data_IF_690054285747
#
_entry.id   IF_690054285747
#
_cell.length_a   1.000
_cell.length_b   1.000
_cell.length_c   1.000
_cell.angle_alpha   90.00
_cell.angle_beta   90.00
_cell.angle_gamma   90.00
#
_symmetry.space_group_name_H-M   'P 1'
#
loop_
_entity.id
_entity.type
_entity.pdbx_description
1 polymer ?
#
# COMPACT_ATOMS: atom_id res chain seq x y z
N UNK A 1 -65.91 0.44 63.92
CA UNK A 1 -65.31 -0.66 64.53
C UNK A 1 -64.00 -0.68 64.53
N UNK A 2 -63.52 -0.03 64.76
CA UNK A 2 -62.83 -0.88 66.15
C UNK A 2 -61.39 -2.37 65.60
N UNK A 3 -60.36 -1.50 66.46
CA UNK A 3 -58.85 -1.98 67.08
C UNK A 3 -58.01 -2.70 66.54
N UNK A 4 -56.33 -2.65 66.81
CA UNK A 4 -55.34 -3.04 66.78
C UNK A 4 -54.28 -2.88 66.07
N UNK A 5 -53.70 -2.02 65.77
CA UNK A 5 -52.14 -2.13 66.37
C UNK A 5 -51.41 -3.29 66.72
N UNK A 6 -50.01 -3.20 66.32
CA UNK A 6 -48.99 -3.74 66.79
C UNK A 6 -47.39 -3.18 66.17
N UNK A 7 -46.78 -2.25 66.36
CA UNK A 7 -45.86 -2.51 67.53
C UNK A 7 -44.80 -2.90 67.20
N UNK A 8 -43.56 -3.07 67.02
CA UNK A 8 -42.36 -1.26 67.29
C UNK A 8 -41.05 -2.05 67.23
N UNK A 9 -40.03 -1.36 66.66
CA UNK A 9 -38.50 -1.64 67.20
C UNK A 9 -37.60 -1.01 65.60
N UNK A 10 -37.15 0.06 65.38
CA UNK A 10 -35.91 1.15 66.30
C UNK A 10 -34.83 0.36 65.67
N UNK A 11 -33.91 1.49 64.64
CA UNK A 11 -34.26 2.58 64.68
C UNK A 11 -32.52 3.05 63.82
N UNK A 12 -32.38 4.48 63.81
CA UNK A 12 -31.16 5.53 63.91
C UNK A 12 -30.72 4.86 62.38
N UNK A 13 -29.97 6.31 61.84
CA UNK A 13 -29.27 6.76 60.82
C UNK A 13 -29.52 7.97 59.94
N UNK A 14 -29.28 8.91 60.62
CA UNK A 14 -29.34 10.32 59.77
C UNK A 14 -28.24 10.12 58.87
N UNK A 15 -28.21 10.39 57.28
CA UNK A 15 -27.38 11.47 56.59
C UNK A 15 -27.73 11.79 55.44
N UNK A 16 -28.08 13.58 55.55
CA UNK A 16 -27.61 14.41 54.59
C UNK A 16 -27.84 14.62 53.40
N UNK A 17 -29.21 15.29 53.16
CA UNK A 17 -29.12 15.39 51.15
C UNK A 17 -28.27 16.34 50.77
N UNK A 18 -27.22 15.73 50.36
CA UNK A 18 -26.32 16.52 49.19
C UNK A 18 -26.88 16.97 47.99
N UNK A 19 -27.53 18.58 47.86
CA UNK A 19 -27.72 19.42 46.90
C UNK A 19 -26.37 19.36 46.05
N UNK A 20 -26.13 18.57 45.05
CA UNK A 20 -25.05 18.56 44.40
C UNK A 20 -25.40 19.55 42.85
N UNK A 21 -25.20 20.58 43.14
CA UNK A 21 -25.43 21.21 41.88
C UNK A 21 -23.94 20.90 41.01
N UNK A 22 -24.70 19.98 39.74
CA UNK A 22 -23.74 19.20 38.47
C UNK A 22 -23.24 20.39 37.87
N UNK A 23 -22.24 21.14 38.06
CA UNK A 23 -21.43 22.35 37.11
C UNK A 23 -20.94 21.39 36.13
N UNK A 24 -21.59 21.52 34.75
CA UNK A 24 -21.22 20.62 33.83
C UNK A 24 -20.10 21.45 33.08
N UNK A 25 -18.78 20.88 33.81
CA UNK A 25 -17.45 21.37 32.82
C UNK A 25 -18.18 21.05 31.03
N UNK A 26 -17.90 21.88 30.38
CA UNK A 26 -17.93 22.02 29.33
C UNK A 26 -16.61 21.67 28.83
N UNK A 27 -15.77 20.98 29.10
CA UNK A 27 -14.44 20.21 27.98
C UNK A 27 -14.80 20.88 26.72
N UNK A 28 -13.86 22.10 26.68
CA UNK A 28 -13.32 22.99 25.14
C UNK A 28 -12.48 21.91 24.75
N UNK A 29 -12.81 21.47 24.11
CA UNK A 29 -12.49 20.49 22.82
C UNK A 29 -11.04 20.72 22.42
N UNK A 30 -10.16 20.11 23.10
CA UNK A 30 -8.73 20.46 22.95
C UNK A 30 -8.21 20.54 21.47
N UNK A 31 -8.22 21.77 21.68
CA UNK A 31 -7.30 22.11 19.92
C UNK A 31 -5.80 21.47 19.57
N UNK A 32 -6.42 19.90 18.90
CA UNK A 32 -5.32 19.66 17.91
C UNK A 32 -5.11 19.98 17.20
N UNK A 33 -4.03 20.85 17.20
CA UNK A 33 -3.06 21.94 16.58
C UNK A 33 -2.27 20.65 15.90
N UNK A 34 -2.46 20.27 14.51
CA UNK A 34 -2.10 19.37 14.18
C UNK A 34 -0.36 19.63 13.95
N UNK A 35 0.37 18.74 14.79
CA UNK A 35 1.83 18.50 15.17
C UNK A 35 2.07 18.75 13.39
N UNK A 36 3.48 19.39 13.10
CA UNK A 36 4.27 18.68 12.27
C UNK A 36 4.78 17.34 11.87
N UNK A 37 4.38 16.42 10.87
CA UNK A 37 5.07 15.40 11.20
C UNK A 37 6.26 14.89 11.26
N UNK A 38 6.65 14.23 11.96
CA UNK A 38 8.18 14.05 11.89
C UNK A 38 8.69 12.53 11.41
N UNK A 39 10.00 12.65 10.69
CA UNK A 39 10.29 11.77 10.02
C UNK A 39 10.07 10.60 9.65
N UNK A 40 9.76 9.29 10.87
CA UNK A 40 9.65 8.26 11.06
C UNK A 40 7.96 8.65 11.07
N UNK A 41 7.16 9.26 11.28
CA UNK A 41 5.64 9.62 10.58
C UNK A 41 5.19 9.64 9.02
N UNK A 42 6.26 10.44 8.83
CA UNK A 42 6.47 10.60 6.99
C UNK A 42 7.34 9.24 6.33
N UNK A 43 7.88 8.53 6.92
CA UNK A 43 8.23 6.93 6.38
C UNK A 43 7.26 6.20 6.53
N UNK A 44 6.46 6.00 7.86
CA UNK A 44 5.43 5.08 8.14
C UNK A 44 4.27 5.03 7.12
N UNK A 45 3.96 6.54 7.20
CA UNK A 45 2.97 6.51 6.20
C UNK A 45 3.22 6.52 4.54
N UNK A 46 4.04 6.95 4.23
CA UNK A 46 4.67 6.10 3.06
C UNK A 46 4.64 4.70 2.68
N UNK A 47 5.04 4.15 3.41
CA UNK A 47 5.84 2.46 3.89
C UNK A 47 3.88 1.99 3.48
N UNK A 48 2.67 2.65 3.98
CA UNK A 48 1.34 1.80 3.95
C UNK A 48 0.49 2.76 3.17
N UNK A 49 1.01 3.55 1.99
CA UNK A 49 0.72 4.00 1.09
C UNK A 49 -0.03 3.34 0.07
N UNK A 50 -1.03 2.99 -0.38
CA UNK A 50 -1.53 1.71 -1.24
C UNK A 50 -1.17 2.77 -2.61
N UNK A 51 -0.64 1.53 -2.80
CA UNK A 51 -0.30 1.42 -4.93
C UNK A 51 -0.86 0.86 -5.59
N UNK A 52 -2.18 1.33 -6.55
CA UNK A 52 -2.85 0.29 -7.53
C UNK A 52 -2.20 -0.18 -8.26
N UNK A 53 -2.50 -1.19 -9.04
CA UNK A 53 -2.06 -1.90 -10.05
C UNK A 53 -3.33 -1.98 -10.93
N UNK A 54 -2.43 -1.23 -12.53
CA UNK A 54 -2.92 -0.83 -13.53
C UNK A 54 -2.85 -1.71 -14.71
N UNK A 55 -4.00 -2.04 -15.32
CA UNK A 55 -4.17 -3.37 -16.26
C UNK A 55 -3.09 -2.76 -17.59
N UNK A 56 -2.87 -3.91 -18.03
CA UNK A 56 -2.07 -3.27 -19.26
C UNK A 56 -3.02 -3.64 -20.78
N UNK A 57 -3.42 -2.04 -21.24
CA UNK A 57 -4.26 -2.22 -22.13
C UNK A 57 -3.15 -1.62 -23.25
N UNK A 58 -1.71 -1.60 -23.44
CA UNK A 58 -1.24 -1.39 -24.74
C UNK A 58 0.21 -0.13 -24.32
N UNK A 59 0.01 0.04 -23.08
CA UNK A 59 0.96 1.23 -22.55
C UNK A 59 2.24 0.50 -22.19
N UNK A 60 2.56 -0.77 -22.25
CA UNK A 60 3.87 -1.44 -21.74
C UNK A 60 3.73 -2.83 -22.64
N UNK A 61 5.14 -3.52 -22.91
CA UNK A 61 4.92 -4.41 -23.28
C UNK A 61 4.12 -5.20 -23.15
N UNK A 62 3.74 -6.37 -24.37
CA UNK A 62 2.43 -7.41 -24.43
C UNK A 62 2.59 -8.30 -23.15
N UNK A 63 3.80 -8.64 -23.24
CA UNK A 63 3.87 -9.87 -21.91
C UNK A 63 2.77 -9.77 -21.09
N UNK A 64 3.16 -8.03 -20.42
CA UNK A 64 2.91 -7.95 -18.89
C UNK A 64 1.21 -8.02 -19.26
N UNK A 65 0.56 -8.46 -17.64
CA UNK A 65 -0.73 -7.80 -17.78
C UNK A 65 -1.22 -7.02 -17.09
N UNK A 66 -0.06 -6.81 -15.72
CA UNK A 66 -0.21 -5.32 -14.47
C UNK A 66 0.80 -4.77 -14.71
N UNK A 67 0.54 -4.22 -14.19
CA UNK A 67 2.14 -2.72 -13.89
C UNK A 67 1.60 -2.20 -12.31
N UNK A 68 2.40 -1.64 -11.24
CA UNK A 68 2.12 -1.26 -10.23
C UNK A 68 3.58 -0.27 -9.99
N UNK A 69 3.08 1.00 -9.73
CA UNK A 69 4.09 2.24 -9.61
C UNK A 69 4.49 2.61 -8.37
N UNK A 70 5.09 1.67 -7.81
CA UNK A 70 5.59 1.93 -6.37
C UNK A 70 6.85 2.58 -6.37
N UNK A 71 7.15 3.21 -5.02
CA UNK A 71 8.39 4.16 -4.75
C UNK A 71 9.51 3.50 -5.12
N UNK A 72 9.84 1.89 -5.08
CA UNK A 72 11.34 1.68 -5.53
C UNK A 72 11.72 1.68 -7.01
N UNK A 73 10.14 2.06 -7.71
CA UNK A 73 10.35 1.51 -9.55
C UNK A 73 8.87 0.92 -9.62
N UNK A 74 8.63 0.95 -10.96
CA UNK A 74 7.54 -0.43 -11.81
C UNK A 74 8.03 -1.58 -11.17
N UNK A 75 6.59 -2.17 -10.71
CA UNK A 75 6.78 -3.92 -11.17
C UNK A 75 5.95 -4.18 -12.35
N UNK A 76 6.23 -5.17 -12.86
CA UNK A 76 5.12 -5.50 -14.19
C UNK A 76 4.40 -6.86 -13.24
N UNK A 77 3.57 -7.65 -13.38
CA UNK A 77 2.90 -8.62 -13.65
C UNK A 77 2.77 -9.14 -14.42
N UNK A 78 3.80 -10.35 -15.16
CA UNK A 78 3.59 -10.99 -16.72
C UNK A 78 2.46 -11.96 -16.96
N UNK A 79 1.57 -12.53 -17.61
CA UNK A 79 0.48 -13.09 -18.16
C UNK A 79 1.44 -14.70 -17.85
N UNK A 80 2.18 -14.67 -17.70
CA UNK A 80 2.50 -15.40 -16.65
C UNK A 80 2.88 -15.87 -15.42
N UNK A 81 2.62 -14.66 -15.02
CA UNK A 81 2.68 -14.43 -13.60
C UNK A 81 4.33 -14.10 -13.14
N UNK A 82 5.10 -14.32 -13.87
CA UNK A 82 6.07 -13.95 -13.24
C UNK A 82 6.62 -12.27 -12.64
N UNK A 83 7.17 -11.55 -11.82
CA UNK A 83 7.10 -10.45 -11.03
C UNK A 83 8.67 -10.00 -11.43
N UNK A 84 8.34 -8.39 -12.49
CA UNK A 84 9.46 -8.30 -12.80
C UNK A 84 10.24 -6.81 -12.27
N UNK A 85 10.78 -6.53 -11.63
CA UNK A 85 11.01 -5.66 -10.85
C UNK A 85 12.12 -4.37 -11.52
N UNK A 86 11.82 -3.49 -11.90
CA UNK A 86 13.02 -2.31 -11.65
C UNK A 86 13.25 -1.27 -10.80
N UNK A 87 14.06 -1.61 -10.28
CA UNK A 87 15.00 -0.96 -9.06
C UNK A 87 15.83 0.02 -9.21
N UNK A 88 16.06 1.10 -8.91
CA UNK A 88 16.43 2.38 -8.93
C UNK A 88 17.62 2.40 -7.92
N UNK A 89 18.63 2.70 -7.95
CA UNK A 89 19.83 2.75 -6.92
C UNK A 89 20.00 3.75 -5.58
N UNK A 90 18.84 5.13 -6.36
CA UNK A 90 18.81 6.14 -5.11
C UNK A 90 17.36 6.89 -5.44
N UNK A 91 16.95 7.51 -4.41
CA UNK A 91 15.70 8.53 -4.49
C UNK A 91 16.10 9.19 -5.02
N UNK A 92 15.55 9.79 -5.95
CA UNK A 92 15.82 10.73 -7.08
C UNK A 92 15.82 12.06 -6.36
N UNK A 93 17.08 12.49 -6.43
CA UNK A 93 17.84 14.08 -6.13
C UNK A 93 18.04 14.73 -7.00
N UNK A 94 16.28 15.20 -7.83
CA UNK A 94 16.23 16.25 -8.50
C UNK A 94 17.21 17.14 -8.26
N UNK A 95 17.82 17.67 -8.88
CA UNK A 95 18.66 19.17 -8.53
C UNK A 95 17.38 19.88 -9.04
N UNK A 96 16.63 20.84 -8.35
CA UNK A 96 15.71 21.64 -9.02
C UNK A 96 16.27 22.34 -10.18
N UNK A 97 15.74 23.03 -11.31
CA UNK A 97 15.92 23.58 -12.54
C UNK A 97 16.74 25.17 -11.43
N UNK A 98 17.62 25.18 -12.06
CA UNK A 98 18.69 27.06 -11.94
C UNK A 98 17.99 27.39 -13.06
N UNK A 99 17.05 28.75 -12.43
CA UNK A 99 16.09 29.65 -13.34
C UNK A 99 17.31 30.51 -13.60
N UNK A 100 18.16 30.53 -14.42
CA UNK A 100 19.07 31.63 -14.81
C UNK A 100 18.58 32.79 -15.08
N UNK A 101 18.33 34.05 -14.31
CA UNK A 101 17.26 35.22 -14.68
C UNK A 101 18.22 36.13 -16.06
N UNK A 102 18.36 35.24 -16.88
CA UNK A 102 19.12 35.97 -18.13
C UNK A 102 17.54 35.83 -18.95
N UNK A 103 17.61 36.97 -19.48
CA UNK A 103 16.34 37.09 -20.64
C UNK A 103 16.25 36.24 -21.62
N UNK A 104 17.15 34.99 -21.86
CA UNK A 104 17.09 34.09 -22.34
C UNK A 104 16.67 33.08 -22.31
N UNK A 105 15.31 32.95 -22.29
CA UNK A 105 14.68 31.34 -21.80
C UNK A 105 15.13 29.37 -22.00
N UNK A 106 16.52 29.71 -21.44
CA UNK A 106 17.32 28.41 -21.73
C UNK A 106 17.01 28.41 -20.07
N UNK A 107 16.32 27.05 -20.34
CA UNK A 107 16.52 25.96 -19.20
C UNK A 107 17.61 24.89 -18.90
N UNK A 108 18.78 25.47 -18.32
CA UNK A 108 19.82 24.80 -18.33
C UNK A 108 19.93 23.61 -17.70
N UNK A 109 19.28 22.02 -18.69
CA UNK A 109 18.84 20.92 -17.58
C UNK A 109 20.24 19.96 -17.34
N UNK A 110 20.61 19.76 -15.96
CA UNK A 110 22.03 19.03 -15.88
C UNK A 110 21.27 17.38 -16.24
N UNK A 111 22.31 17.07 -17.34
CA UNK A 111 22.93 15.61 -17.89
C UNK A 111 22.26 15.13 -16.83
N UNK A 112 20.70 14.38 -17.19
CA UNK A 112 20.47 12.82 -16.28
C UNK A 112 21.64 11.75 -16.47
N UNK A 113 22.67 11.19 -15.77
CA UNK A 113 23.59 10.23 -15.46
C UNK A 113 22.31 9.20 -15.67
N UNK A 114 22.77 8.18 -16.85
CA UNK A 114 22.03 6.50 -15.95
C UNK A 114 22.78 5.71 -15.23
N UNK A 115 21.55 6.68 -14.04
CA UNK A 115 22.13 5.49 -12.83
C UNK A 115 21.67 4.31 -12.76
N UNK A 116 22.90 3.47 -11.51
CA UNK A 116 22.38 2.15 -11.53
C UNK A 116 20.66 1.45 -11.58
N UNK A 117 20.30 0.86 -12.33
CA UNK A 117 19.27 0.06 -12.10
C UNK A 117 19.62 -1.76 -12.21
N UNK A 118 18.50 -2.06 -11.36
CA UNK A 118 18.78 -3.77 -10.95
C UNK A 118 17.77 -3.98 -11.78
N UNK A 119 17.28 -4.90 -13.00
CA UNK A 119 16.33 -5.61 -13.38
C UNK A 119 16.16 -7.34 -12.18
N UNK A 120 15.34 -7.09 -11.36
CA UNK A 120 15.00 -8.46 -10.15
C UNK A 120 13.56 -9.51 -11.41
N UNK A 121 13.68 -10.47 -11.24
CA UNK A 121 12.62 -11.24 -11.68
C UNK A 121 12.73 -12.55 -10.77
N UNK A 122 11.10 -12.43 -10.26
CA UNK A 122 10.67 -13.68 -9.05
C UNK A 122 9.92 -14.38 -10.27
N UNK A 123 10.29 -15.46 -9.98
CA UNK A 123 9.11 -16.67 -10.76
C UNK A 123 8.78 -18.23 -9.97
N UNK A 124 7.69 -18.19 -9.27
CA UNK A 124 6.53 -19.64 -8.93
C UNK A 124 7.07 -20.69 -9.77
N UNK A 125 8.20 -21.36 -8.66
CA UNK A 125 8.90 -22.44 -9.12
C UNK A 125 7.87 -23.54 -9.21
N UNK A 126 7.88 -24.63 -10.49
CA UNK A 126 6.75 -25.30 -10.55
C UNK A 126 5.33 -25.04 -10.69
N UNK A 127 4.72 -23.83 -10.32
CA UNK A 127 4.09 -22.74 -10.15
C UNK A 127 2.77 -22.75 -11.31
N UNK A 128 2.02 -22.32 -11.38
CA UNK A 128 1.26 -22.08 -12.66
C UNK A 128 -0.12 -21.14 -12.30
N UNK A 129 0.67 -19.70 -11.89
CA UNK A 129 -0.11 -17.92 -11.58
C UNK A 129 -0.76 -18.00 -12.64
N UNK A 130 -1.87 -17.52 -12.40
CA UNK A 130 -2.97 -17.21 -13.51
C UNK A 130 -3.33 -15.58 -12.89
N UNK A 131 -2.69 -14.34 -13.61
CA UNK A 131 -2.79 -13.42 -13.15
C UNK A 131 -4.64 -12.80 -13.31
N UNK A 132 -5.45 -11.83 -12.55
CA UNK A 132 -6.57 -11.64 -12.94
C UNK A 132 -6.53 -10.42 -11.44
N UNK A 133 -6.98 -9.31 -11.79
CA UNK A 133 -7.30 -8.17 -11.41
C UNK A 133 -8.42 -8.67 -10.59
N UNK A 134 -8.08 -7.87 -9.08
CA UNK A 134 -9.36 -7.42 -8.21
C UNK A 134 -9.81 -6.39 -7.60
N UNK A 135 -10.51 -5.74 -6.48
CA UNK A 135 -11.35 -4.79 -5.97
C UNK A 135 -11.03 -3.63 -6.95
N UNK A 136 -11.23 -3.78 -8.03
CA UNK A 136 -11.67 -2.39 -8.74
C UNK A 136 -12.13 -0.89 -7.74
N UNK A 137 -10.71 -0.25 -8.46
CA UNK A 137 -10.58 1.27 -7.74
C UNK A 137 -11.03 2.03 -8.46
N UNK A 138 -11.50 3.22 -7.72
CA UNK A 138 -12.26 4.18 -8.49
C UNK A 138 -11.33 5.31 -9.79
N UNK A 139 -9.71 4.75 -8.95
CA UNK A 139 -8.60 5.58 -9.60
C UNK A 139 -8.65 5.58 -11.39
N UNK A 140 -8.35 6.46 -12.04
CA UNK A 140 -8.30 5.65 -13.54
C UNK A 140 -6.81 6.50 -13.78
N UNK A 141 -5.99 5.95 -14.80
CA UNK A 141 -4.86 6.49 -15.48
C UNK A 141 -4.82 6.77 -17.09
N UNK A 142 -4.01 8.04 -17.03
CA UNK A 142 -4.49 8.12 -18.99
C UNK A 142 -3.01 8.20 -19.40
N UNK A 143 -2.40 7.27 -20.34
CA UNK A 143 -1.32 7.56 -20.61
C UNK A 143 -1.68 8.05 -22.06
N UNK A 144 -0.60 9.45 -22.22
CA UNK A 144 -0.35 10.06 -23.57
C UNK A 144 0.90 9.70 -24.03
N UNK A 145 1.31 8.47 -24.60
CA UNK A 145 2.90 8.11 -24.52
C UNK A 145 3.50 8.46 -26.49
N UNK A 146 4.32 9.57 -26.70
CA UNK A 146 4.77 10.27 -27.18
C UNK A 146 3.08 10.95 -28.01
N UNK A 147 3.88 11.63 -29.53
CA UNK A 147 2.85 12.19 -30.60
C UNK A 147 2.01 11.76 -31.47
N UNK A 148 2.22 10.23 -31.20
CA UNK A 148 0.61 9.48 -32.08
C UNK A 148 -0.21 8.68 -31.17
N UNK A 149 -1.27 9.62 -31.18
CA UNK A 149 -2.64 9.96 -30.33
C UNK A 149 -3.52 8.13 -30.78
N UNK A 150 -2.76 7.13 -31.41
CA UNK A 150 -3.33 5.99 -31.87
C UNK A 150 -2.94 4.96 -30.39
N UNK A 151 -1.59 6.01 -30.16
CA UNK A 151 -0.77 5.10 -28.90
C UNK A 151 -1.19 5.22 -27.64
N UNK A 152 -2.52 6.13 -27.38
CA UNK A 152 -3.26 7.35 -26.04
C UNK A 152 -3.60 6.04 -25.53
N UNK A 153 -3.80 6.08 -24.44
CA UNK A 153 -4.56 4.84 -23.70
C UNK A 153 -5.26 5.82 -22.68
N UNK A 154 -6.88 6.05 -22.20
CA UNK A 154 -7.17 6.63 -21.52
C UNK A 154 -8.25 5.78 -20.60
N UNK A 155 -8.97 5.98 -19.08
CA UNK A 155 -8.95 5.43 -18.64
C UNK A 155 -9.05 4.17 -17.74
N UNK A 156 -7.61 3.90 -18.44
CA UNK A 156 -6.83 2.51 -17.39
C UNK A 156 -6.99 2.28 -16.37
N UNK A 157 -8.12 0.82 -16.65
CA UNK A 157 -8.72 0.05 -15.04
C UNK A 157 -7.43 -0.11 -14.26
N UNK A 158 -7.87 0.20 -12.77
CA UNK A 158 -6.98 0.24 -11.68
C UNK A 158 -7.48 -0.88 -10.62
N UNK A 159 -6.81 -1.59 -9.79
CA UNK A 159 -6.86 -2.95 -9.22
C UNK A 159 -6.19 -2.51 -8.13
N UNK A 160 -7.28 -2.75 -6.52
CA UNK A 160 -6.24 -2.50 -5.00
C UNK A 160 -5.62 -4.38 -5.31
N UNK A 161 -5.53 -5.01 -6.28
CA UNK A 161 -5.14 -6.30 -6.03
C UNK A 161 -5.13 -7.10 -7.14
N UNK A 162 -4.13 -8.19 -7.42
CA UNK A 162 -3.80 -8.84 -8.34
C UNK A 162 -3.62 -10.31 -7.85
N UNK A 163 -4.93 -11.27 -8.21
CA UNK A 163 -4.70 -12.78 -7.66
C UNK A 163 -4.13 -13.37 -8.51
N UNK A 164 -3.34 -14.49 -8.28
CA UNK A 164 -2.66 -15.32 -9.47
C UNK A 164 -3.12 -16.64 -9.07
N UNK A 165 -4.81 -16.49 -8.79
CA UNK A 165 -5.16 -17.54 -8.53
C UNK A 165 -4.41 -18.90 -7.41
N UNK A 166 -5.02 -20.46 -7.68
CA UNK A 166 -3.74 -21.20 -7.18
C UNK A 166 -2.32 -21.71 -7.90
N UNK A 167 -1.60 -21.34 -7.54
CA UNK A 167 -0.25 -21.23 -7.66
C UNK A 167 0.27 -22.58 -8.29
N UNK A 168 -0.09 -23.05 -6.55
CA UNK A 168 -0.22 -25.00 -6.25
C UNK A 168 -1.23 -25.08 -5.96
N UNK A 169 -1.16 -26.73 -5.82
CA UNK A 169 -2.01 -27.26 -5.16
C UNK A 169 -2.83 -26.72 -3.77
N UNK A 170 -4.16 -26.60 -3.73
CA UNK A 170 -4.36 -25.95 -2.17
C UNK A 170 -3.59 -24.24 -2.01
N UNK A 171 -2.92 -23.70 -2.76
CA UNK A 171 -1.90 -22.51 -2.35
C UNK A 171 -2.49 -21.93 -3.12
N UNK A 172 -3.28 -20.14 -2.97
CA UNK A 172 -3.89 -19.42 -3.57
C UNK A 172 -2.49 -18.15 -3.06
N UNK A 173 -2.15 -17.74 -4.36
CA UNK A 173 -1.65 -16.01 -4.16
C UNK A 173 -2.14 -14.93 -4.33
N UNK A 174 -2.32 -14.04 -3.90
CA UNK A 174 -2.63 -12.56 -4.23
C UNK A 174 -1.80 -11.45 -3.85
N UNK A 175 -1.48 -10.39 -4.56
CA UNK A 175 -0.50 -9.40 -4.49
C UNK A 175 -1.19 -8.00 -4.04
N UNK A 176 -0.91 -7.05 -3.34
CA UNK A 176 -1.03 -5.77 -2.95
C UNK A 176 -0.14 -4.97 -2.88
N UNK A 177 0.43 -4.38 -3.68
CA UNK A 177 1.31 -3.33 -3.78
C UNK A 177 1.11 -2.28 -2.79
N UNK A 178 2.39 -1.47 -1.60
CA UNK A 178 2.21 -0.42 -0.35
C UNK A 178 3.59 0.21 -0.54
N UNK A 179 3.71 1.23 -0.88
CA UNK A 179 4.66 2.08 -0.78
C UNK A 179 5.57 2.08 -2.02
N UNK A 180 6.97 0.91 -1.42
CA UNK A 180 8.37 0.88 -1.77
C UNK A 180 8.26 -0.77 -2.29
N UNK A 181 6.93 -1.73 -1.92
CA UNK A 181 6.69 -3.19 -1.49
C UNK A 181 5.75 -3.39 -2.39
N UNK A 182 5.80 -5.01 -2.43
CA UNK A 182 4.62 -5.59 -3.53
C UNK A 182 4.22 -7.24 -2.06
N UNK A 183 3.22 -6.85 -1.05
CA UNK A 183 3.04 -8.12 -0.47
C UNK A 183 2.35 -8.88 -0.91
N UNK A 184 3.03 -10.29 -1.05
CA UNK A 184 2.49 -11.77 -1.11
C UNK A 184 1.30 -12.32 -0.44
N UNK A 185 0.33 -12.27 -0.85
CA UNK A 185 -0.37 -13.75 0.60
C UNK A 185 0.02 -14.93 0.15
N UNK A 186 -0.19 -15.93 0.34
CA UNK A 186 -0.26 -17.20 0.10
C UNK A 186 -1.54 -17.95 1.26
N UNK A 187 -2.14 -18.22 0.72
CA UNK A 187 -3.48 -18.72 1.70
C UNK A 187 -4.03 -20.34 1.20
N UNK A 188 -3.39 -20.55 2.38
CA UNK A 188 -3.13 -22.45 2.61
C UNK A 188 -4.78 -23.24 2.91
N UNK A 189 -5.39 -23.88 2.07
CA UNK A 189 -6.49 -24.77 1.83
C UNK A 189 -5.83 -25.82 3.22
N UNK A 190 -6.77 -26.20 4.37
CA UNK A 190 -6.01 -27.66 4.62
C UNK A 190 -5.88 -28.66 4.20
N UNK A 191 -4.72 -28.81 4.58
CA UNK A 191 -3.46 -30.08 4.24
C UNK A 191 -3.21 -29.74 3.11
N UNK A 192 -2.93 -28.44 2.61
CA UNK A 192 -2.23 -27.73 1.20
C UNK A 192 -0.41 -28.42 2.52
N UNK A 193 0.13 -28.60 1.40
CA UNK A 193 2.30 -28.56 1.35
C UNK A 193 2.64 -27.01 1.55
N UNK A 194 3.11 -26.70 2.40
CA UNK A 194 4.02 -25.53 2.52
C UNK A 194 4.95 -25.27 1.84
N UNK A 195 5.79 -26.68 1.90
CA UNK A 195 6.92 -26.84 0.94
C UNK A 195 6.77 -26.96 -0.50
N UNK A 196 5.91 -27.09 -1.31
CA UNK A 196 5.70 -26.91 -2.18
C UNK A 196 5.99 -25.06 -2.75
N UNK A 197 5.76 -24.02 -1.79
CA UNK A 197 6.10 -22.89 -2.35
C UNK A 197 7.72 -22.39 -2.32
N UNK A 198 7.75 -22.62 -3.59
CA UNK A 198 9.06 -22.23 -3.98
C UNK A 198 9.59 -20.80 -5.07
N UNK A 199 10.40 -19.81 -4.60
CA UNK A 199 10.74 -18.86 -5.47
C UNK A 199 11.64 -19.15 -5.95
N UNK A 200 11.79 -18.90 -7.02
CA UNK A 200 13.09 -18.86 -7.92
C UNK A 200 13.27 -17.04 -8.33
N UNK A 201 14.25 -16.70 -7.71
CA UNK A 201 14.93 -15.50 -8.30
C UNK A 201 15.95 -15.18 -8.86
N UNK A 202 16.01 -14.08 -10.14
CA UNK A 202 17.02 -13.94 -11.02
C UNK A 202 17.17 -12.37 -11.03
N UNK A 203 18.37 -12.02 -10.91
CA UNK A 203 18.56 -10.31 -11.27
C UNK A 203 19.14 -10.09 -9.77
N UNK A 204 20.18 -9.14 -9.43
CA UNK A 204 20.87 -8.87 -8.41
C UNK A 204 21.55 -9.64 -7.37
N UNK A 205 22.64 -9.12 -6.44
CA UNK A 205 22.85 -10.21 -5.45
C UNK A 205 21.74 -10.38 -4.18
N UNK A 206 21.19 -11.58 -4.32
CA UNK A 206 20.75 -11.46 -2.90
C UNK A 206 20.82 -11.51 -1.83
N UNK A 207 21.15 -11.10 -0.35
CA UNK A 207 21.26 -11.62 0.62
C UNK A 207 20.54 -11.42 2.33
N UNK A 208 20.36 -12.30 2.45
CA UNK A 208 19.59 -12.31 3.81
C UNK A 208 20.02 -11.62 4.91
N UNK A 209 19.93 -10.12 5.25
CA UNK A 209 20.27 -9.30 6.61
C UNK A 209 19.69 -10.56 7.85
N UNK A 210 20.32 -10.15 8.91
CA UNK A 210 20.25 -10.64 10.58
C UNK A 210 18.40 -10.34 10.86
N UNK A 211 17.72 -9.74 10.02
CA UNK A 211 16.25 -9.28 10.24
C UNK A 211 15.43 -10.49 9.25
N UNK A 212 15.87 -11.08 8.56
CA UNK A 212 15.46 -12.13 7.73
C UNK A 212 14.84 -11.58 6.32
N UNK A 213 15.58 -10.04 5.96
CA UNK A 213 15.03 -9.49 5.01
C UNK A 213 16.16 -9.59 3.41
#
# INVERSE_FOLDING_TARGET
MNIRTLKNLLGLGLLWANLAASAVIVNEPESHQPSIPDKAQVASALAHLSVPFEANMGQTDTQVAFQARTLAGPLFVTKTGELVWNLSAQPKNYPLPKLKSDNTNNIDLPPVAAEPSWTVIERFHNGQPQPIGAEPQATKVNYFIGNDNSKWQQGVPTYGTVHLGAVWPGIEVSLSARGNNVEKLFTLAPGADPNAIQLAVAGGELSINTGGS
#
